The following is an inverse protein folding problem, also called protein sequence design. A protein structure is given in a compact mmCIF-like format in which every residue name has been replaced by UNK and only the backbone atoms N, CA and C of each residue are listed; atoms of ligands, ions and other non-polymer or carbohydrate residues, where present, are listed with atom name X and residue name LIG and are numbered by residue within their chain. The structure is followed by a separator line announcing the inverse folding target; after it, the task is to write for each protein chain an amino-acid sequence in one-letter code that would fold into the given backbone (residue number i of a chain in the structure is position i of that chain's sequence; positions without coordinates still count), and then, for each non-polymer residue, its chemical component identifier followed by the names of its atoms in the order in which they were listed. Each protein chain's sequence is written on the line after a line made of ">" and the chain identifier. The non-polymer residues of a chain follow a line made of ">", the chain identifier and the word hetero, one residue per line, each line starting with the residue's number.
data_IF_360954424187
#
_entry.id   IF_360954424187
#
_cell.length_a   1.000
_cell.length_b   1.000
_cell.length_c   1.000
_cell.angle_alpha   90.00
_cell.angle_beta   90.00
_cell.angle_gamma   90.00
#
_symmetry.space_group_name_H-M   'P 1'
#
loop_
_entity.id
_entity.type
_entity.pdbx_description
1 polymer ?
#
# COMPACT_ATOMS: atom_id res chain seq x y z
N UNK A 1 4.61 117.46 20.08
CA UNK A 1 5.23 116.51 18.88
C UNK A 1 6.03 115.23 19.34
N UNK A 2 6.47 115.45 20.82
CA UNK A 2 6.97 113.72 21.37
C UNK A 2 6.61 112.65 21.34
N UNK A 3 5.13 112.83 21.56
CA UNK A 3 4.45 111.71 21.69
C UNK A 3 3.71 110.82 20.64
N UNK A 4 3.76 111.27 19.80
CA UNK A 4 3.65 110.60 18.35
C UNK A 4 4.52 110.09 18.08
N UNK A 5 5.91 110.35 18.11
CA UNK A 5 6.89 109.30 17.94
C UNK A 5 7.07 108.42 18.91
N UNK A 6 7.14 108.25 20.28
CA UNK A 6 6.57 106.64 20.68
C UNK A 6 5.71 106.37 20.89
N UNK A 7 4.10 106.57 20.26
CA UNK A 7 3.70 105.79 19.71
C UNK A 7 3.41 104.82 18.87
N UNK A 8 4.27 105.64 17.76
CA UNK A 8 4.49 104.66 16.59
C UNK A 8 5.73 104.00 16.76
N UNK A 9 6.86 104.31 17.31
CA UNK A 9 7.97 103.30 18.05
C UNK A 9 7.11 102.50 18.19
N UNK A 10 6.36 102.24 19.57
CA UNK A 10 6.22 100.92 20.04
C UNK A 10 5.27 100.43 19.64
N UNK A 11 4.07 100.87 18.60
CA UNK A 11 3.18 100.15 17.36
C UNK A 11 4.12 99.30 16.30
N UNK A 12 5.37 99.77 16.04
CA UNK A 12 6.08 99.41 14.68
C UNK A 12 7.30 98.14 15.73
N UNK A 13 7.62 98.48 17.14
CA UNK A 13 8.09 96.94 17.77
C UNK A 13 7.08 95.77 17.96
N UNK A 14 5.72 96.43 18.25
CA UNK A 14 4.89 95.42 18.72
C UNK A 14 4.50 94.63 17.32
N UNK A 15 4.40 95.47 16.29
CA UNK A 15 3.78 95.13 14.66
C UNK A 15 5.22 94.20 14.28
N UNK A 16 6.18 94.47 14.71
CA UNK A 16 7.74 93.52 14.27
C UNK A 16 7.79 91.86 14.92
N UNK A 17 7.44 91.92 16.63
CA UNK A 17 7.24 91.13 17.74
C UNK A 17 6.27 90.10 17.10
N UNK A 18 4.78 90.89 16.83
CA UNK A 18 3.73 89.66 16.14
C UNK A 18 4.22 89.10 14.92
N UNK A 19 5.16 89.92 13.62
CA UNK A 19 5.07 89.55 12.88
C UNK A 19 6.49 88.07 12.60
N UNK A 20 7.24 88.44 13.64
CA UNK A 20 8.27 87.21 14.42
C UNK A 20 7.85 85.97 15.22
N UNK A 21 6.46 86.04 15.83
CA UNK A 21 5.53 85.52 15.86
C UNK A 21 5.48 84.31 15.05
N UNK A 22 4.67 85.31 14.00
CA UNK A 22 4.01 84.14 12.90
C UNK A 22 4.79 83.83 12.30
N UNK A 23 5.97 84.48 12.00
CA UNK A 23 7.02 83.58 11.05
C UNK A 23 7.41 82.51 11.93
N UNK A 24 7.59 82.60 13.45
CA UNK A 24 8.21 81.43 13.88
C UNK A 24 7.21 80.03 13.80
N UNK A 25 6.21 80.65 14.16
CA UNK A 25 4.98 79.91 14.01
C UNK A 25 4.76 78.56 12.79
N UNK A 26 5.11 80.14 11.35
CA UNK A 26 4.65 79.18 10.05
C UNK A 26 6.25 78.14 10.04
N UNK A 27 6.86 78.27 10.31
CA UNK A 27 8.78 77.46 10.36
C UNK A 27 8.49 76.19 10.96
N UNK A 28 8.02 76.68 12.19
CA UNK A 28 7.36 75.01 12.84
C UNK A 28 6.73 73.97 12.23
N UNK A 29 5.53 74.87 11.65
CA UNK A 29 4.72 74.08 10.99
C UNK A 29 4.92 73.21 9.86
N UNK A 30 6.00 74.14 9.05
CA UNK A 30 6.38 73.57 7.89
C UNK A 30 7.52 72.69 8.37
N UNK A 31 8.36 72.77 9.49
CA UNK A 31 9.52 71.72 10.08
C UNK A 31 8.53 70.40 10.50
N UNK A 32 7.39 70.96 10.82
CA UNK A 32 6.74 69.58 11.34
C UNK A 32 6.18 68.70 10.43
N UNK A 33 5.23 69.18 8.86
CA UNK A 33 5.05 68.50 7.79
C UNK A 33 5.69 68.25 6.91
N UNK A 34 7.21 68.89 6.87
CA UNK A 34 8.33 67.64 6.55
C UNK A 34 9.11 66.74 6.98
N UNK A 35 8.93 66.95 8.77
CA UNK A 35 9.13 65.64 9.15
C UNK A 35 7.87 64.56 9.25
N UNK A 36 7.01 64.46 8.75
CA UNK A 36 5.89 63.63 9.09
C UNK A 36 5.67 63.50 7.30
N UNK A 37 6.60 63.89 6.67
CA UNK A 37 6.22 63.49 5.44
C UNK A 37 7.82 62.63 4.88
N UNK A 38 8.50 62.65 5.72
CA UNK A 38 9.45 61.91 5.57
C UNK A 38 9.61 60.49 6.45
N UNK A 39 9.04 61.00 7.44
CA UNK A 39 7.93 59.71 8.02
C UNK A 39 7.36 58.23 7.46
N UNK A 40 6.26 59.26 6.83
CA UNK A 40 5.30 58.75 5.34
C UNK A 40 6.21 58.06 4.51
N UNK A 41 7.02 58.77 4.10
CA UNK A 41 7.82 58.24 2.90
C UNK A 41 8.94 56.89 3.41
N UNK A 42 9.14 56.70 4.94
CA UNK A 42 9.79 55.92 5.02
C UNK A 42 8.62 54.56 5.42
N UNK A 43 7.63 54.75 5.90
CA UNK A 43 6.94 53.74 5.95
C UNK A 43 6.19 53.32 4.80
N UNK A 44 6.18 54.04 3.54
CA UNK A 44 5.83 53.97 2.30
C UNK A 44 6.70 52.83 1.46
N UNK A 45 8.00 53.14 1.90
CA UNK A 45 8.99 52.36 1.66
C UNK A 45 9.02 50.97 2.33
N UNK A 46 8.91 50.87 3.19
CA UNK A 46 9.00 49.62 4.37
C UNK A 46 7.96 48.78 4.08
N UNK A 47 6.56 49.26 3.07
CA UNK A 47 5.75 48.36 3.05
C UNK A 47 6.37 48.21 1.82
N UNK A 48 6.58 49.05 0.87
CA UNK A 48 6.98 48.35 -0.43
C UNK A 48 7.71 47.09 -0.61
N UNK A 49 8.96 46.98 0.77
CA UNK A 49 9.56 46.01 0.87
C UNK A 49 9.22 44.34 1.32
N UNK A 50 8.42 45.11 2.60
CA UNK A 50 7.20 43.70 2.88
C UNK A 50 6.65 43.47 1.80
N UNK A 51 5.64 44.37 0.97
CA UNK A 51 5.07 43.39 0.02
C UNK A 51 5.80 42.43 -1.21
N UNK A 52 7.06 43.35 -1.32
CA UNK A 52 7.66 42.34 -2.49
C UNK A 52 8.22 40.94 -1.96
N UNK A 53 8.72 41.35 -0.08
CA UNK A 53 9.38 39.58 0.45
C UNK A 53 8.24 38.92 0.37
N UNK A 54 7.01 39.48 0.62
CA UNK A 54 5.68 38.68 0.92
C UNK A 54 5.13 38.01 -0.39
N UNK A 55 5.41 38.96 -1.59
CA UNK A 55 5.35 38.12 -3.21
C UNK A 55 6.33 37.25 -3.27
N UNK A 56 7.55 37.40 -2.92
CA UNK A 56 8.64 36.22 -3.24
C UNK A 56 8.25 35.47 -2.15
N UNK A 57 8.16 35.11 -1.12
CA UNK A 57 7.92 34.08 -0.60
C UNK A 57 6.31 33.38 -0.85
N UNK A 58 5.99 33.91 -1.02
CA UNK A 58 4.00 33.23 -1.72
C UNK A 58 4.45 32.68 -2.90
N UNK A 59 5.64 33.34 -4.20
CA UNK A 59 5.66 32.51 -5.33
C UNK A 59 6.85 31.23 -4.91
N UNK A 60 7.47 31.12 -3.68
CA UNK A 60 8.45 30.45 -3.90
C UNK A 60 7.25 29.06 -3.04
N UNK A 61 6.45 29.22 -2.64
CA UNK A 61 5.19 28.49 -1.74
C UNK A 61 5.07 27.78 -3.05
N UNK A 62 4.23 28.81 -3.46
CA UNK A 62 3.54 28.24 -5.10
C UNK A 62 4.60 26.95 -5.40
N UNK A 63 5.36 27.45 -6.09
CA UNK A 63 6.44 26.71 -6.70
C UNK A 63 6.99 25.38 -6.04
N UNK A 64 6.88 25.38 -4.64
CA UNK A 64 7.45 24.25 -3.70
C UNK A 64 6.36 23.36 -3.57
N UNK A 65 4.98 24.03 -3.78
CA UNK A 65 3.69 23.11 -3.90
C UNK A 65 3.54 22.31 -5.10
N UNK A 66 3.77 23.05 -6.14
CA UNK A 66 3.49 22.72 -7.78
C UNK A 66 4.43 21.69 -7.87
N UNK A 67 5.84 21.71 -7.09
CA UNK A 67 6.77 20.72 -7.68
C UNK A 67 6.56 19.37 -6.60
N UNK A 68 6.25 19.61 -5.51
CA UNK A 68 5.13 18.17 -4.78
C UNK A 68 4.35 17.24 -5.27
N UNK A 69 3.24 18.40 -5.98
CA UNK A 69 1.75 17.52 -6.72
C UNK A 69 2.26 16.95 -7.82
N UNK A 70 3.89 17.48 -8.63
CA UNK A 70 4.29 16.76 -9.56
C UNK A 70 4.57 15.36 -9.46
N UNK A 71 5.58 15.81 -8.44
CA UNK A 71 6.07 14.22 -8.14
C UNK A 71 5.30 13.75 -7.16
N UNK A 72 4.05 13.64 -6.45
CA UNK A 72 3.02 12.84 -6.04
C UNK A 72 2.83 12.33 -7.76
N UNK A 73 1.99 13.48 -8.56
CA UNK A 73 1.46 12.73 -9.96
C UNK A 73 2.55 11.51 -10.59
N UNK A 74 3.66 11.61 -10.53
CA UNK A 74 4.80 10.77 -11.03
C UNK A 74 4.13 9.77 -10.61
N UNK A 75 5.01 9.52 -8.75
CA UNK A 75 4.63 8.49 -7.84
C UNK A 75 3.34 7.79 -8.17
N UNK A 76 2.30 8.59 -8.52
CA UNK A 76 1.11 7.50 -8.53
C UNK A 76 1.02 7.00 -9.82
N UNK A 77 1.50 7.39 -11.23
CA UNK A 77 1.86 6.56 -12.29
C UNK A 77 2.45 6.01 -12.34
N UNK A 78 3.88 5.83 -11.47
CA UNK A 78 4.63 4.53 -11.13
C UNK A 78 3.43 3.16 -10.42
N UNK A 79 3.22 4.11 -9.60
CA UNK A 79 2.38 2.44 -8.90
C UNK A 79 1.28 2.07 -9.57
N UNK A 80 0.72 3.33 -10.38
CA UNK A 80 -0.30 2.41 -11.33
C UNK A 80 0.60 1.63 -12.16
N UNK A 81 1.65 1.91 -12.54
CA UNK A 81 2.64 1.24 -13.86
C UNK A 81 2.80 -0.45 -13.15
N UNK A 82 3.09 -0.23 -11.87
CA UNK A 82 3.51 -1.40 -11.40
C UNK A 82 2.68 -2.72 -10.76
N UNK A 83 1.56 -2.17 -10.25
CA UNK A 83 0.32 -2.53 -10.38
C UNK A 83 -0.75 -3.26 -11.72
N UNK A 84 -0.58 -2.65 -12.65
CA UNK A 84 -0.43 -3.11 -13.91
C UNK A 84 0.54 -4.11 -14.32
N UNK A 85 1.36 -4.68 -14.58
CA UNK A 85 2.29 -4.91 -14.47
C UNK A 85 1.94 -6.36 -13.45
N UNK A 86 1.92 -6.17 -12.36
CA UNK A 86 1.73 -7.73 -11.58
C UNK A 86 1.02 -7.85 -11.42
N UNK A 87 -0.59 -7.32 -11.74
CA UNK A 87 -1.52 -8.14 -12.37
C UNK A 87 -1.48 -8.71 -13.38
N UNK A 88 -0.68 -8.41 -14.82
CA UNK A 88 -0.76 -9.10 -15.76
C UNK A 88 0.31 -10.36 -15.39
N UNK A 89 1.13 -10.10 -14.63
CA UNK A 89 2.00 -10.90 -14.07
C UNK A 89 1.01 -12.54 -13.59
N UNK A 90 0.10 -12.31 -12.61
CA UNK A 90 -0.20 -12.91 -11.84
C UNK A 90 -1.70 -13.66 -12.74
N UNK A 91 -2.30 -12.76 -13.46
CA UNK A 91 -2.77 -13.87 -14.80
C UNK A 91 -1.77 -14.68 -15.27
N UNK A 92 -1.09 -14.41 -15.83
CA UNK A 92 0.06 -15.17 -16.60
C UNK A 92 0.54 -16.55 -15.92
N UNK A 93 0.37 -16.29 -14.31
CA UNK A 93 1.20 -17.25 -13.81
C UNK A 93 -0.29 -17.82 -13.06
N UNK A 94 -1.65 -17.75 -13.12
CA UNK A 94 -2.56 -17.98 -12.43
C UNK A 94 -2.77 -19.70 -12.56
N UNK A 95 -2.58 -20.19 -13.84
CA UNK A 95 -2.63 -21.60 -14.34
C UNK A 95 -1.47 -22.11 -14.82
N UNK A 96 -1.37 -23.43 -15.06
CA UNK A 96 -0.52 -24.57 -15.70
C UNK A 96 -1.24 -25.46 -16.80
N UNK A 97 -1.03 -23.73 -17.95
CA UNK A 97 -1.77 -23.89 -19.54
C UNK A 97 -0.30 -23.27 -20.40
N UNK A 98 0.81 -22.86 -20.26
CA UNK A 98 1.87 -22.80 -20.98
C UNK A 98 2.74 -23.98 -21.40
N UNK A 99 3.51 -23.81 -22.44
CA UNK A 99 5.04 -24.61 -22.95
C UNK A 99 6.01 -24.28 -21.79
N UNK A 100 5.95 -25.64 -21.54
CA UNK A 100 8.00 -25.32 -20.51
C UNK A 100 7.33 -25.55 -19.09
N UNK A 101 5.76 -26.33 -18.69
CA UNK A 101 5.66 -26.35 -17.55
C UNK A 101 5.26 -27.66 -17.05
N UNK A 102 5.58 -28.77 -17.84
CA UNK A 102 5.22 -30.18 -17.66
C UNK A 102 5.87 -30.68 -16.45
N UNK A 103 6.82 -30.21 -16.12
CA UNK A 103 7.47 -31.03 -14.85
C UNK A 103 6.83 -30.55 -13.74
N UNK A 104 6.32 -29.29 -13.63
CA UNK A 104 5.31 -28.96 -12.46
C UNK A 104 3.74 -29.48 -12.69
N UNK A 105 3.23 -30.07 -13.97
CA UNK A 105 2.15 -30.85 -14.25
C UNK A 105 2.35 -32.38 -13.77
N UNK A 106 3.76 -32.81 -14.31
CA UNK A 106 3.97 -34.11 -13.20
C UNK A 106 3.79 -34.31 -11.92
N UNK A 107 4.62 -33.52 -11.40
CA UNK A 107 4.48 -32.86 -9.97
C UNK A 107 3.21 -33.32 -9.04
N UNK A 108 2.22 -32.39 -10.02
CA UNK A 108 1.01 -32.49 -9.47
C UNK A 108 0.17 -33.29 -9.92
N UNK A 109 0.23 -33.86 -10.96
CA UNK A 109 -0.25 -35.10 -10.86
C UNK A 109 -0.11 -36.57 -10.57
N UNK A 110 1.38 -36.63 -9.94
CA UNK A 110 1.86 -37.54 -8.92
C UNK A 110 1.05 -37.59 -7.97
N UNK A 111 0.68 -36.35 -7.45
CA UNK A 111 -0.20 -36.36 -6.08
C UNK A 111 -1.58 -36.51 -5.82
N UNK A 112 -2.15 -36.88 -7.12
CA UNK A 112 -3.28 -36.99 -6.85
C UNK A 112 -3.84 -38.82 -7.00
N UNK A 113 -4.42 -38.57 -5.91
CA UNK A 113 -4.75 -40.16 -5.50
C UNK A 113 -6.44 -40.21 -5.02
N UNK A 114 -7.04 -40.72 -4.15
CA UNK A 114 -8.18 -40.46 -4.27
C UNK A 114 -9.01 -39.62 -3.66
N UNK A 115 -7.92 -38.10 -3.74
CA UNK A 115 -8.06 -36.93 -3.20
C UNK A 115 -6.57 -36.30 -3.92
N UNK A 116 -6.74 -34.91 -3.83
CA UNK A 116 -5.92 -33.86 -4.07
C UNK A 116 -4.77 -33.57 -2.91
N UNK A 117 -3.44 -34.11 -2.76
CA UNK A 117 -3.16 -34.51 -1.74
C UNK A 117 -1.97 -33.16 -1.39
N UNK A 118 -2.69 -31.91 -0.84
CA UNK A 118 -1.43 -30.73 -0.82
C UNK A 118 -0.16 -30.85 0.02
N UNK A 119 -0.04 -32.18 0.53
CA UNK A 119 1.47 -31.72 1.43
C UNK A 119 2.28 -32.46 0.58
N UNK A 120 1.77 -33.73 -0.70
CA UNK A 120 2.31 -34.32 -1.35
C UNK A 120 3.59 -33.44 -2.62
N UNK A 121 2.43 -32.48 -2.86
CA UNK A 121 2.65 -30.96 -3.96
C UNK A 121 3.72 -30.42 -3.33
N UNK A 122 3.38 -29.93 -2.01
CA UNK A 122 4.83 -29.07 -1.59
C UNK A 122 6.04 -29.99 -1.61
N UNK A 123 5.96 -31.08 -1.16
CA UNK A 123 6.89 -32.00 -0.53
C UNK A 123 7.55 -32.08 -2.07
N UNK A 124 6.80 -32.33 -3.02
CA UNK A 124 7.65 -32.65 -4.25
C UNK A 124 8.26 -31.19 -4.97
N UNK A 125 8.24 -30.56 -4.80
CA UNK A 125 8.24 -29.33 -5.21
C UNK A 125 9.42 -29.37 -4.96
N UNK A 126 9.87 -29.02 -3.81
CA UNK A 126 10.87 -29.04 -2.71
C UNK A 126 12.24 -30.72 -3.47
N UNK A 127 11.58 -31.86 -3.04
CA UNK A 127 12.42 -32.85 -3.89
C UNK A 127 12.66 -33.13 -4.59
N UNK A 128 11.64 -32.87 -5.60
CA UNK A 128 12.11 -33.50 -7.20
C UNK A 128 12.37 -31.91 -7.95
N UNK A 129 11.69 -31.13 -7.88
CA UNK A 129 12.00 -29.78 -8.70
C UNK A 129 12.85 -28.59 -7.71
N UNK A 130 13.45 -29.18 -6.88
CA UNK A 130 14.17 -27.91 -5.85
C UNK A 130 13.95 -27.19 -5.65
N UNK A 131 12.86 -26.76 -5.56
CA UNK A 131 11.98 -25.01 -5.39
C UNK A 131 12.27 -25.56 -3.87
N UNK A 132 12.86 -24.68 -3.18
CA UNK A 132 12.76 -24.19 -1.72
C UNK A 132 12.73 -22.42 -1.60
N UNK A 133 12.40 -22.15 -0.59
CA UNK A 133 12.19 -20.43 0.05
C UNK A 133 13.86 -20.29 -0.28
N UNK A 134 13.76 -17.97 -1.49
CA UNK A 134 14.88 -17.87 -1.69
C UNK A 134 14.25 -16.46 -1.63
N UNK A 135 14.28 -16.18 -0.66
CA UNK A 135 13.94 -14.16 -0.08
C UNK A 135 15.25 -13.26 -1.43
N UNK A 136 14.15 -12.68 -1.92
CA UNK A 136 14.59 -11.54 -2.80
C UNK A 136 15.96 -10.91 -2.78
N UNK A 137 15.86 -10.87 -1.70
CA UNK A 137 17.45 -10.20 -0.94
C UNK A 137 18.47 -10.85 -1.43
N UNK A 138 18.83 -12.19 -1.95
CA UNK A 138 19.80 -12.86 -2.43
C UNK A 138 19.81 -12.70 -4.01
N UNK A 139 19.26 -12.03 -4.72
CA UNK A 139 19.18 -11.13 -6.01
C UNK A 139 19.51 -9.41 -5.77
N UNK A 140 19.66 -9.11 -5.02
CA UNK A 140 19.76 -7.63 -3.99
C UNK A 140 18.52 -6.89 -4.50
N UNK A 141 17.42 -7.84 -4.31
CA UNK A 141 16.28 -6.87 -4.86
C UNK A 141 15.31 -6.88 -3.56
N UNK A 142 14.58 -5.99 -3.39
CA UNK A 142 13.87 -5.89 -1.95
C UNK A 142 12.67 -6.46 -2.01
N UNK A 143 11.77 -6.57 -3.15
CA UNK A 143 10.87 -7.76 -3.66
C UNK A 143 10.68 -7.96 -5.00
N UNK A 144 10.25 -8.52 -5.57
CA UNK A 144 10.84 -9.31 -7.08
C UNK A 144 10.25 -10.17 -7.03
N UNK A 145 8.36 -10.16 -7.71
CA UNK A 145 7.80 -11.28 -8.30
C UNK A 145 8.31 -11.95 -9.35
N UNK A 146 8.69 -13.43 -9.29
CA UNK A 146 8.98 -13.97 -10.45
C UNK A 146 7.96 -14.90 -10.79
N UNK A 147 8.39 -15.19 -12.34
CA UNK A 147 7.90 -16.22 -13.21
C UNK A 147 7.76 -17.68 -13.50
N UNK A 148 6.86 -18.57 -13.30
CA UNK A 148 7.17 -19.41 -13.19
C UNK A 148 8.78 -20.62 -14.06
N UNK A 149 9.11 -19.62 -14.64
CA UNK A 149 10.12 -20.43 -15.94
C UNK A 149 11.38 -19.62 -14.57
N UNK A 150 11.27 -18.39 -14.47
CA UNK A 150 12.44 -18.25 -13.54
C UNK A 150 12.77 -18.59 -12.30
N UNK A 151 11.32 -19.06 -11.39
CA UNK A 151 11.45 -19.39 -10.75
C UNK A 151 12.07 -21.53 -10.54
N UNK A 152 11.66 -21.84 -11.44
CA UNK A 152 12.53 -23.02 -11.78
C UNK A 152 13.81 -22.99 -12.03
N UNK A 153 14.14 -21.96 -12.82
CA UNK A 153 15.72 -21.90 -12.88
C UNK A 153 16.27 -21.33 -11.50
N UNK A 154 16.25 -20.68 -10.94
CA UNK A 154 16.41 -20.16 -10.27
C UNK A 154 16.24 -21.31 -8.40
N UNK A 155 15.37 -22.23 -8.51
CA UNK A 155 15.40 -23.30 -7.49
C UNK A 155 14.11 -22.66 -6.57
N UNK A 156 13.20 -21.95 -6.73
CA UNK A 156 12.90 -21.46 -5.88
C UNK A 156 12.19 -20.18 -5.73
N UNK A 157 11.45 -19.40 -5.05
CA UNK A 157 11.18 -18.09 -4.41
C UNK A 157 10.75 -17.54 -3.17
N UNK A 158 10.31 -16.88 -2.97
CA UNK A 158 9.60 -16.40 -1.36
C UNK A 158 8.35 -16.90 -1.65
N UNK A 159 7.26 -15.48 -0.82
CA UNK A 159 6.18 -15.89 -0.19
C UNK A 159 4.87 -15.96 -1.27
N UNK A 160 5.43 -15.20 -2.05
CA UNK A 160 3.99 -14.72 -3.49
C UNK A 160 4.65 -15.81 -4.33
N UNK A 161 5.62 -16.08 -4.76
CA UNK A 161 6.19 -17.00 -6.16
C UNK A 161 5.60 -18.37 -5.34
N UNK A 162 6.19 -18.79 -4.66
CA UNK A 162 5.16 -20.14 -3.96
C UNK A 162 3.68 -20.72 -3.74
N UNK A 163 3.18 -19.68 -3.32
CA UNK A 163 2.00 -19.21 -3.07
C UNK A 163 1.53 -19.08 -4.43
N UNK A 164 1.65 -18.34 -5.35
CA UNK A 164 1.45 -18.53 -6.81
C UNK A 164 1.52 -20.18 -7.57
N UNK A 165 2.69 -20.31 -7.39
CA UNK A 165 2.72 -21.50 -7.82
C UNK A 165 2.23 -22.68 -7.59
N UNK A 166 1.97 -22.95 -6.20
CA UNK A 166 0.87 -23.73 -5.45
C UNK A 166 -0.81 -23.24 -5.86
N UNK A 167 -0.95 -22.06 -5.87
CA UNK A 167 -1.93 -21.90 -6.63
C UNK A 167 -2.58 -22.35 -7.78
N UNK A 168 -1.38 -22.57 -8.76
CA UNK A 168 -1.76 -22.97 -9.95
C UNK A 168 -1.36 -24.47 -10.43
N UNK A 169 -1.10 -25.33 -9.44
CA UNK A 169 -0.94 -26.48 -9.27
C UNK A 169 -2.01 -27.38 -8.59
N UNK A 170 -2.77 -26.39 -7.70
CA UNK A 170 -3.85 -26.47 -7.03
C UNK A 170 -5.55 -26.69 -7.73
N UNK A 171 -4.83 -25.49 -8.90
CA UNK A 171 -5.84 -25.26 -9.79
C UNK A 171 -5.86 -26.17 -10.99
N UNK A 172 -4.63 -26.71 -11.21
CA UNK A 172 -4.58 -28.00 -12.53
C UNK A 172 -5.13 -28.95 -12.00
N UNK A 173 -4.79 -29.32 -10.62
CA UNK A 173 -5.30 -30.54 -10.26
C UNK A 173 -6.85 -31.01 -10.16
N UNK A 174 -7.27 -29.42 -9.76
CA UNK A 174 -8.78 -29.23 -9.76
C UNK A 174 -9.44 -29.09 -11.21
N UNK A 175 -9.21 -28.74 -12.11
CA UNK A 175 -9.55 -29.02 -13.28
C UNK A 175 -9.63 -30.13 -14.01
N UNK A 176 -8.48 -30.49 -14.37
CA UNK A 176 -8.28 -32.01 -14.53
C UNK A 176 -9.18 -33.13 -13.70
N UNK A 177 -9.30 -33.28 -12.31
CA UNK A 177 -10.36 -33.91 -11.65
C UNK A 177 -11.27 -33.12 -10.75
N UNK A 178 -12.26 -32.66 -11.40
CA UNK A 178 -13.17 -31.82 -10.40
C UNK A 178 -13.85 -32.25 -9.64
N UNK A 179 -14.37 -33.57 -9.21
CA UNK A 179 -14.68 -33.82 -8.03
C UNK A 179 -14.05 -34.48 -6.91
N UNK A 180 -13.02 -34.69 -7.41
CA UNK A 180 -11.75 -34.92 -6.07
C UNK A 180 -11.96 -33.24 -5.35
N UNK A 181 -11.79 -33.89 -3.33
CA UNK A 181 -11.45 -32.70 -2.41
C UNK A 181 -9.74 -32.97 -2.52
N UNK A 182 -9.61 -31.39 -1.84
CA UNK A 182 -8.48 -31.29 -1.42
C UNK A 182 -8.06 -31.97 0.41
N UNK A 183 -7.36 -32.17 -0.02
CA UNK A 183 -6.21 -33.04 1.43
C UNK A 183 -5.29 -32.45 2.14
N UNK A 184 -4.96 -32.01 3.30
CA UNK A 184 -4.22 -31.19 3.67
C UNK A 184 -4.14 -31.89 5.07
N UNK A 185 -3.33 -31.60 5.59
CA UNK A 185 -3.15 -31.56 7.54
C UNK A 185 -3.48 -30.50 8.70
N UNK A 186 -3.24 -30.88 9.40
CA UNK A 186 -3.12 -29.86 10.98
C UNK A 186 -2.33 -30.57 11.90
N UNK A 187 -2.03 -29.83 13.05
CA UNK A 187 -1.53 -29.80 14.14
C UNK A 187 -2.34 -31.31 14.95
N UNK A 188 -1.54 -32.00 14.90
CA UNK A 188 -2.55 -33.36 16.25
C UNK A 188 -1.02 -33.99 16.47
N UNK A 189 -0.82 -33.79 18.01
CA UNK A 189 0.59 -34.28 18.91
C UNK A 189 0.52 -35.87 18.60
N UNK A 190 1.69 -36.56 18.71
CA UNK A 190 1.84 -38.04 18.45
C UNK A 190 1.47 -38.38 17.44
N UNK A 191 0.56 -37.79 16.55
CA UNK A 191 0.20 -38.75 15.44
C UNK A 191 1.21 -38.60 13.90
N UNK A 192 1.41 -39.17 12.79
CA UNK A 192 2.44 -39.42 11.89
C UNK A 192 1.65 -39.61 10.58
N UNK A 193 2.10 -38.34 9.68
CA UNK A 193 1.15 -38.41 8.26
C UNK A 193 2.01 -38.58 7.36
N UNK A 194 1.64 -39.87 6.73
CA UNK A 194 2.77 -40.74 5.52
C UNK A 194 2.65 -39.24 4.18
N UNK A 195 3.04 -38.67 3.47
CA UNK A 195 3.17 -37.66 2.85
C UNK A 195 3.24 -38.21 1.29
N UNK A 196 4.29 -39.04 1.08
CA UNK A 196 4.46 -40.03 0.16
C UNK A 196 5.66 -41.00 0.18
N UNK A 197 5.47 -42.00 -0.50
CA UNK A 197 6.66 -43.39 0.56
C UNK A 197 6.67 -43.66 1.43
N UNK A 198 8.26 -43.55 1.80
CA UNK A 198 8.56 -43.83 3.48
C UNK A 198 8.81 -41.97 4.56
N UNK A 199 8.18 -40.89 3.42
CA UNK A 199 8.29 -39.63 4.09
C UNK A 199 7.14 -39.40 4.55
N UNK A 200 6.82 -38.34 5.57
CA UNK A 200 5.79 -38.23 6.87
C UNK A 200 6.40 -36.99 7.25
N UNK A 201 5.10 -36.05 8.05
CA UNK A 201 5.49 -35.50 8.83
C UNK A 201 4.63 -35.86 10.18
N UNK A 202 5.41 -35.13 11.01
CA UNK A 202 5.40 -35.52 12.54
C UNK A 202 4.46 -34.42 13.20
N UNK A 203 3.49 -35.02 14.43
CA UNK A 203 2.28 -34.30 14.86
C UNK A 203 1.27 -33.55 13.72
N UNK A 204 1.24 -34.12 12.84
CA UNK A 204 0.52 -34.15 11.93
C UNK A 204 -1.00 -35.04 11.57
N UNK A 205 -2.15 -34.38 11.25
CA UNK A 205 -3.07 -35.17 10.92
C UNK A 205 -3.99 -34.97 9.85
N UNK A 206 -4.82 -36.01 9.21
CA UNK A 206 -4.92 -35.52 7.63
C UNK A 206 -6.64 -34.67 7.89
N UNK A 207 -6.91 -33.75 6.70
CA UNK A 207 -7.74 -32.83 6.96
C UNK A 207 -8.54 -32.60 5.53
N UNK A 208 -9.95 -33.23 5.08
CA UNK A 208 -10.44 -32.77 3.83
C UNK A 208 -11.14 -31.24 4.06
N UNK A 209 -10.79 -30.59 2.76
CA UNK A 209 -10.98 -29.43 2.74
C UNK A 209 -12.19 -29.67 1.61
N UNK A 210 -13.05 -28.85 2.25
CA UNK A 210 -14.53 -28.64 1.53
C UNK A 210 -14.19 -27.91 0.13
N UNK A 211 -13.64 -26.86 -0.04
CA UNK A 211 -13.45 -25.64 -1.26
C UNK A 211 -13.06 -26.46 -2.46
N UNK A 212 -13.08 -25.45 -3.10
CA UNK A 212 -12.71 -26.02 -4.89
C UNK A 212 -11.87 -24.69 -5.43
N UNK A 213 -12.01 -23.73 -4.64
CA UNK A 213 -11.73 -22.43 -5.80
C UNK A 213 -10.26 -22.28 -4.87
N UNK A 214 -9.16 -21.64 -5.20
CA UNK A 214 -8.40 -21.62 -4.48
C UNK A 214 -7.04 -20.06 -5.33
N UNK A 215 -6.76 -19.10 -3.82
CA UNK A 215 -6.47 -17.87 -4.53
C UNK A 215 -5.22 -17.58 -3.54
N UNK A 216 -4.81 -16.58 -3.85
CA UNK A 216 -3.29 -15.98 -3.02
C UNK A 216 -3.74 -15.47 -2.23
N UNK A 217 -3.53 -15.08 -0.76
CA UNK A 217 -3.81 -14.41 0.03
C UNK A 217 -2.49 -13.49 0.98
N UNK A 218 -2.68 -12.59 0.84
CA UNK A 218 -1.12 -11.84 1.19
C UNK A 218 -1.47 -10.70 1.96
N UNK A 219 -0.74 -11.17 3.39
CA UNK A 219 -1.09 -10.16 4.44
C UNK A 219 -0.10 -9.43 5.37
N UNK A 220 -0.16 -8.66 6.29
CA UNK A 220 1.21 -7.83 7.06
C UNK A 220 1.19 -8.92 8.24
N UNK A 221 2.55 -9.62 8.34
CA UNK A 221 3.11 -10.48 9.37
C UNK A 221 4.50 -9.83 9.94
N UNK A 222 4.11 -8.65 11.19
CA UNK A 222 4.67 -7.78 11.73
C UNK A 222 5.32 -6.97 11.13
N UNK A 223 6.78 -6.85 11.00
CA UNK A 223 7.26 -5.89 10.17
C UNK A 223 7.13 -6.32 8.44
N UNK A 224 6.45 -7.33 8.25
CA UNK A 224 6.93 -8.05 6.87
C UNK A 224 5.85 -8.38 6.35
N UNK A 225 5.43 -8.47 4.73
CA UNK A 225 4.77 -9.57 4.43
C UNK A 225 4.37 -10.73 4.33
N UNK A 226 3.41 -11.64 3.87
CA UNK A 226 3.66 -12.84 3.56
C UNK A 226 2.28 -13.37 2.57
N UNK A 227 2.90 -14.74 2.04
CA UNK A 227 1.35 -14.83 1.27
C UNK A 227 1.58 -16.32 1.22
N UNK A 228 0.30 -16.55 1.38
CA UNK A 228 -0.82 -17.79 1.90
C UNK A 228 -1.70 -18.47 0.36
N UNK A 229 -2.43 -19.40 0.91
CA UNK A 229 -3.48 -19.63 0.10
C UNK A 229 -4.25 -20.16 0.71
N UNK A 230 -5.54 -19.47 -0.20
CA UNK A 230 -6.60 -20.21 0.27
C UNK A 230 -7.83 -20.70 -0.79
N UNK A 231 -8.14 -21.99 0.36
CA UNK A 231 -9.31 -22.85 -0.56
C UNK A 231 -10.81 -22.81 -0.46
N UNK A 232 -11.25 -22.20 -1.09
CA UNK A 232 -12.80 -21.53 -0.51
C UNK A 232 -14.00 -22.41 -1.30
N UNK A 233 -15.07 -22.71 -0.50
CA UNK A 233 -16.13 -23.38 -1.41
C UNK A 233 -16.99 -22.35 -2.38
N UNK A 234 -17.37 -21.12 -2.01
CA UNK A 234 -18.12 -20.17 -2.82
C UNK A 234 -17.04 -19.11 -3.78
N UNK A 235 -17.13 -18.54 -4.92
CA UNK A 235 -16.71 -17.46 -5.86
C UNK A 235 -16.64 -16.61 -4.25
N UNK A 236 -15.50 -16.07 -3.68
CA UNK A 236 -14.96 -15.15 -2.65
C UNK A 236 -15.37 -13.74 -3.21
N UNK A 237 -15.14 -13.30 -4.54
CA UNK A 237 -16.01 -12.09 -5.21
C UNK A 237 -17.33 -11.97 -5.26
N UNK A 238 -18.00 -12.51 -5.03
CA UNK A 238 -19.25 -12.69 -4.77
C UNK A 238 -20.07 -12.43 -3.20
N UNK A 239 -19.39 -12.98 -2.47
CA UNK A 239 -19.38 -13.16 -0.95
C UNK A 239 -18.99 -11.90 -0.50
N UNK A 240 -17.86 -10.74 -1.44
CA UNK A 240 -17.10 -9.75 -1.26
C UNK A 240 -18.24 -8.92 -1.50
N UNK A 241 -18.95 -8.63 -2.52
CA UNK A 241 -19.77 -7.90 -3.70
C UNK A 241 -21.55 -7.97 -2.36
N UNK A 242 -21.48 -8.82 -1.76
CA UNK A 242 -22.76 -8.84 -0.81
C UNK A 242 -22.39 -8.09 0.64
N UNK A 243 -20.69 -7.14 0.37
CA UNK A 243 -20.69 -6.37 2.04
C UNK A 243 -19.64 -7.49 3.15
N UNK A 244 -19.51 -8.32 2.81
CA UNK A 244 -19.02 -9.41 3.60
C UNK A 244 -17.69 -8.15 4.03
N UNK A 245 -17.26 -8.79 5.52
CA UNK A 245 -15.88 -8.74 6.16
C UNK A 245 -14.38 -8.99 5.71
N UNK A 246 -13.55 -8.79 5.98
CA UNK A 246 -12.22 -9.42 6.24
C UNK A 246 -12.33 -11.01 7.26
N UNK A 247 -13.09 -11.03 7.93
CA UNK A 247 -13.49 -12.31 8.78
C UNK A 247 -13.80 -13.34 8.18
N UNK A 248 -15.37 -12.48 7.44
CA UNK A 248 -16.42 -13.62 6.61
C UNK A 248 -15.45 -14.51 5.37
N UNK A 249 -14.74 -13.64 5.25
CA UNK A 249 -13.74 -14.19 3.75
C UNK A 249 -12.73 -15.00 4.01
N UNK A 250 -12.20 -14.83 5.07
CA UNK A 250 -11.36 -16.13 6.25
C UNK A 250 -12.43 -17.04 6.37
N UNK A 251 -13.47 -16.67 7.44
CA UNK A 251 -14.35 -18.28 7.82
C UNK A 251 -14.94 -18.73 6.49
N UNK A 252 -15.00 -18.00 4.90
CA UNK A 252 -15.53 -19.02 4.09
C UNK A 252 -14.60 -19.74 3.65
N UNK A 253 -12.97 -20.13 4.01
CA UNK A 253 -12.36 -20.58 2.94
C UNK A 253 -11.04 -21.46 4.32
N UNK A 254 -10.53 -22.26 3.98
CA UNK A 254 -9.02 -22.92 4.55
C UNK A 254 -7.79 -22.36 4.47
N UNK A 255 -7.37 -22.09 5.17
CA UNK A 255 -5.83 -20.96 4.76
C UNK A 255 -4.81 -21.91 4.73
N UNK A 256 -3.71 -22.09 4.26
CA UNK A 256 -3.33 -23.10 3.79
C UNK A 256 -1.71 -22.63 3.74
N UNK A 257 -0.67 -23.06 4.26
CA UNK A 257 0.74 -22.69 4.62
C UNK A 257 1.59 -23.28 3.05
N UNK A 258 1.67 -22.77 1.89
CA UNK A 258 2.16 -23.71 0.99
C UNK A 258 3.76 -24.07 1.52
N UNK A 259 4.60 -23.36 1.99
CA UNK A 259 5.78 -23.47 2.59
C UNK A 259 6.70 -24.21 3.53
N UNK A 260 5.11 -24.89 3.91
CA UNK A 260 5.02 -26.22 5.33
C UNK A 260 4.20 -26.69 4.53
N UNK A 261 4.84 -27.73 3.73
CA UNK A 261 4.30 -29.08 3.08
C UNK A 261 2.05 -28.33 3.05
N UNK A 262 1.73 -27.30 2.73
CA UNK A 262 0.35 -26.99 2.61
C UNK A 262 -0.78 -27.17 3.52
N UNK A 263 0.30 -26.90 4.79
CA UNK A 263 -0.48 -27.41 6.19
C UNK A 263 -1.63 -26.32 6.19
N UNK A 264 -2.61 -26.59 6.98
CA UNK A 264 -3.69 -25.84 7.38
C UNK A 264 -3.41 -24.85 8.29
N UNK A 265 -3.73 -23.59 8.14
CA UNK A 265 -3.95 -22.36 9.42
C UNK A 265 -5.51 -21.95 9.35
N UNK A 266 -5.49 -21.42 10.80
CA UNK A 266 -6.82 -20.66 11.12
C UNK A 266 -6.18 -19.45 11.13
N UNK A 267 -7.56 -18.58 11.64
CA UNK A 267 -7.67 -17.39 11.92
C UNK A 267 -8.25 -17.18 13.33
N UNK A 268 -7.39 -17.09 14.45
CA UNK A 268 -7.88 -16.49 15.82
C UNK A 268 -8.02 -14.76 16.48
N UNK A 269 -8.90 -14.89 16.69
CA UNK A 269 -8.76 -13.46 17.66
C UNK A 269 -8.51 -13.68 18.94
N UNK A 270 -7.42 -12.97 19.40
CA UNK A 270 -6.97 -13.15 21.04
C UNK A 270 -6.81 -11.88 21.67
N UNK A 271 -7.33 -11.19 22.75
CA UNK A 271 -6.45 -10.13 23.18
C UNK A 271 -6.79 -9.15 22.48
N UNK A 272 -8.17 -9.05 21.50
CA UNK A 272 -8.12 -7.75 20.50
C UNK A 272 -7.51 -7.74 19.81
N UNK A 273 -6.52 -8.63 19.10
CA UNK A 273 -4.87 -9.01 17.91
C UNK A 273 -5.82 -9.84 17.31
N UNK A 274 -5.79 -9.59 16.09
CA UNK A 274 -5.64 -11.49 15.01
C UNK A 274 -4.72 -11.81 14.69
N UNK A 275 -4.48 -13.25 14.81
CA UNK A 275 -3.23 -13.59 14.63
C UNK A 275 -3.71 -15.24 13.30
N UNK A 276 -2.99 -15.48 12.51
CA UNK A 276 -2.88 -16.52 11.75
C UNK A 276 -1.51 -17.31 12.27
N UNK A 277 -2.69 -18.92 12.63
CA UNK A 277 -2.01 -19.95 13.42
C UNK A 277 -2.53 -21.84 12.90
N UNK A 278 -1.25 -22.43 13.02
CA UNK A 278 -1.31 -23.57 13.22
C UNK A 278 -1.74 -24.87 14.13
N UNK A 279 -1.61 -24.02 15.43
CA UNK A 279 -1.98 -24.48 16.45
C UNK A 279 -0.82 -25.05 17.24
N UNK A 280 0.26 -24.34 16.93
CA UNK A 280 1.59 -24.48 18.13
C UNK A 280 2.43 -23.12 18.07
N UNK A 281 2.15 -22.38 16.42
CA UNK A 281 2.91 -21.04 16.01
C UNK A 281 2.07 -19.79 16.02
N UNK A 282 1.85 -18.92 16.27
CA UNK A 282 1.13 -17.51 16.25
C UNK A 282 1.98 -16.27 15.43
N UNK A 283 1.58 -16.12 13.97
CA UNK A 283 1.83 -14.78 13.87
C UNK A 283 0.42 -14.30 13.97
N UNK A 284 1.41 -12.54 14.47
CA UNK A 284 0.23 -11.37 14.26
C UNK A 284 -0.22 -10.70 13.27
N UNK A 285 -1.01 -10.38 12.84
CA UNK A 285 -1.85 -9.94 11.44
C UNK A 285 -2.18 -8.28 11.54
N UNK A 286 -0.95 -7.47 11.27
CA UNK A 286 -1.36 -6.61 12.05
C UNK A 286 -2.04 -5.10 11.57
N UNK A 287 -2.78 -5.36 10.17
CA UNK A 287 -3.39 -4.34 9.81
C UNK A 287 -4.05 -4.62 7.79
N UNK A 288 -3.23 -5.23 7.14
CA UNK A 288 -3.84 -5.40 5.62
C UNK A 288 -3.65 -6.88 5.39
N UNK A 289 -4.12 -6.79 4.44
CA UNK A 289 -4.56 -8.13 3.72
C UNK A 289 -5.65 -7.86 2.52
N UNK A 290 -4.89 -8.90 1.61
CA UNK A 290 -5.53 -8.72 0.46
C UNK A 290 -5.61 -10.23 -0.25
N UNK A 291 -6.45 -10.32 -1.30
CA UNK A 291 -6.90 -11.50 -1.63
C UNK A 291 -6.43 -11.07 -3.19
N UNK A 292 -6.01 -12.19 -3.97
CA UNK A 292 -5.42 -12.24 -5.36
C UNK A 292 -5.72 -13.48 -5.43
N UNK A 293 -6.71 -13.42 -7.17
CA UNK A 293 -6.80 -14.53 -8.15
C UNK A 293 -6.24 -13.87 -9.65
N UNK A 294 -6.69 -14.77 -10.48
CA UNK A 294 -5.99 -14.42 -11.94
C UNK A 294 -6.48 -13.03 -12.46
N UNK A 295 -7.62 -13.07 -11.76
CA UNK A 295 -8.92 -11.60 -12.68
C UNK A 295 -9.07 -10.90 -11.34
N UNK A 296 -9.12 -10.94 -10.10
CA UNK A 296 -9.44 -10.03 -9.21
C UNK A 296 -8.44 -9.48 -8.52
N UNK A 297 -8.07 -8.62 -7.71
CA UNK A 297 -7.84 -8.04 -6.50
C UNK A 297 -8.62 -7.73 -5.56
N UNK A 298 -8.66 -8.25 -4.12
CA UNK A 298 -9.55 -7.77 -2.96
C UNK A 298 -8.82 -7.39 -2.30
N UNK A 299 -9.07 -6.32 -1.22
CA UNK A 299 -8.22 -6.09 -0.72
C UNK A 299 -9.33 -5.10 0.60
N UNK A 300 -8.83 -4.78 2.17
CA UNK A 300 -9.55 -3.70 3.06
C UNK A 300 -9.32 -2.49 2.57
N UNK A 301 -10.43 -1.61 2.81
CA UNK A 301 -9.92 -0.09 2.85
C UNK A 301 -10.28 0.74 3.70
N UNK A 302 -10.33 2.09 3.96
CA UNK A 302 -11.05 2.84 5.05
C UNK A 302 -12.41 2.86 4.82
N UNK A 303 -13.20 2.73 3.62
CA UNK A 303 -14.65 2.36 3.73
C UNK A 303 -15.17 0.77 3.83
N UNK A 304 -14.32 -0.64 3.93
CA UNK A 304 -14.44 -1.92 3.95
C UNK A 304 -13.91 -2.45 3.05
N UNK A 305 -14.20 -3.49 2.92
CA UNK A 305 -13.95 -4.52 1.53
C UNK A 305 -14.04 -3.97 0.16
N UNK A 306 -12.82 -3.93 -0.94
CA UNK A 306 -12.89 -3.56 -2.16
C UNK A 306 -12.48 -5.08 -2.95
N UNK A 307 -13.12 -5.20 -3.96
CA UNK A 307 -12.73 -5.81 -4.86
C UNK A 307 -12.69 -5.22 -6.58
N UNK A 308 -11.70 -5.44 -7.05
CA UNK A 308 -11.86 -5.04 -8.81
C UNK A 308 -11.50 -6.42 -9.65
N UNK A 309 -12.53 -6.39 -10.01
CA UNK A 309 -12.73 -7.37 -11.07
C UNK A 309 -12.39 -7.78 -12.78
N UNK A 310 -12.21 -6.84 -12.75
CA UNK A 310 -11.77 -6.30 -14.03
C UNK A 310 -10.65 -4.47 -13.57
N UNK A 311 -9.68 -4.89 -14.22
CA UNK A 311 -9.08 -3.18 -13.62
C UNK A 311 -9.43 -2.12 -14.90
N UNK A 312 -9.51 -2.83 -16.15
CA UNK A 312 -9.80 -1.68 -17.55
C UNK A 312 -11.10 -0.58 -17.00
N UNK A 313 -12.19 -1.10 -16.30
CA UNK A 313 -13.26 -0.18 -15.68
C UNK A 313 -13.04 0.45 -14.46
N UNK A 314 -11.67 0.29 -13.68
CA UNK A 314 -11.77 1.37 -12.49
C UNK A 314 -10.59 2.76 -11.87
N UNK A 315 -10.18 2.65 -13.23
CA UNK A 315 -8.89 3.42 -13.45
C UNK A 315 -9.91 4.89 -13.65
N UNK A 316 -10.67 4.83 -14.57
CA UNK A 316 -11.87 6.15 -14.82
C UNK A 316 -12.27 6.81 -12.90
N UNK A 317 -12.77 6.02 -12.28
CA UNK A 317 -13.60 6.23 -10.65
C UNK A 317 -12.55 6.43 -10.27
N UNK A 318 -11.74 6.49 -9.89
CA UNK A 318 -10.26 6.44 -8.83
C UNK A 318 -10.05 7.71 -9.22
N UNK A 319 -10.14 8.01 -10.56
CA UNK A 319 -9.55 9.25 -11.27
C UNK A 319 -10.38 10.42 -10.67
N UNK A 320 -11.52 10.11 -10.96
CA UNK A 320 -12.66 11.23 -10.69
C UNK A 320 -13.34 11.34 -11.99
N UNK A 321 -12.74 11.14 -13.05
CA UNK A 321 -13.43 11.19 -14.32
C UNK A 321 -15.52 10.85 -14.77
N UNK A 322 -15.67 10.23 -13.58
CA UNK A 322 -17.58 10.35 -13.77
C UNK A 322 -17.67 11.02 -12.42
#
# INVERSE_FOLDING_TARGET
>A
MLMVIFYTLTFVEWFNFRLGETATSFRNVTDHLRAGNLELAGEVARLRQNLTVLEAVFTGTILQQEGALAQLRTEFQDMETQLERYFAWFEANANLAGEGQEDIRMVADACVTTRLELPCVAYKNEDVLGLGYLPDTSLGKYDFIQNFSFTLERGGGDCEDLATLFMSELRYMKATNPFMIFRTVRASLGQRYTIAGNQYLLDAEPVDLPGSRVYVVCYSAGEAGHCINAICRDALTEGIRQGNDATSLIEACSLVEPQQYGKLLWVIDYKGYRYIGDGYTWNPMAGWLVVISGNDLCGLTEQGWRCFSDYSDRIEIILGRE
#
